data_IF_423704327771
#
_entry.id   IF_423704327771
#
_cell.length_a   1.000
_cell.length_b   1.000
_cell.length_c   1.000
_cell.angle_alpha   90.00
_cell.angle_beta   90.00
_cell.angle_gamma   90.00
#
_symmetry.space_group_name_H-M   'P 1'
#
loop_
_entity.id
_entity.type
_entity.pdbx_description
1 polymer ?
#
# COMPACT_ATOMS: atom_id res chain seq x y z
N UNK A 1 -10.67 58.91 26.01
CA UNK A 1 -9.55 60.06 27.08
C UNK A 1 -8.60 59.42 26.60
N UNK A 2 -7.87 59.69 25.42
CA UNK A 2 -6.11 60.23 25.87
C UNK A 2 -5.42 59.03 25.12
N UNK A 3 -4.78 59.57 24.13
CA UNK A 3 -3.67 60.65 23.80
C UNK A 3 -2.28 59.74 23.79
N UNK A 4 -1.41 59.47 22.61
CA UNK A 4 -0.58 60.29 21.77
C UNK A 4 0.85 59.78 22.57
N UNK A 5 1.48 59.27 21.45
CA UNK A 5 2.37 60.71 20.20
C UNK A 5 3.66 59.97 20.45
N UNK A 6 4.95 59.82 19.81
CA UNK A 6 4.71 60.99 18.43
C UNK A 6 6.52 59.96 18.28
N UNK A 7 7.37 59.49 17.63
CA UNK A 7 7.80 60.08 15.95
C UNK A 7 8.70 60.46 16.51
N UNK A 8 9.82 60.58 15.26
CA UNK A 8 11.03 60.99 15.06
C UNK A 8 12.38 60.52 15.06
N UNK A 9 13.69 60.61 14.05
CA UNK A 9 13.90 61.01 13.01
C UNK A 9 15.53 60.85 12.77
N UNK A 10 15.38 60.38 11.58
CA UNK A 10 16.89 61.02 10.43
C UNK A 10 17.76 61.54 10.92
N UNK A 11 18.59 61.17 10.65
CA UNK A 11 20.19 61.86 9.85
C UNK A 11 20.96 61.26 8.88
N UNK A 12 20.87 61.10 7.97
CA UNK A 12 22.15 61.18 6.94
C UNK A 12 22.95 62.05 7.29
N UNK A 13 24.57 61.73 6.88
CA UNK A 13 26.00 62.23 6.16
C UNK A 13 26.56 61.46 5.73
N UNK A 14 26.73 62.16 4.52
CA UNK A 14 28.02 61.99 3.06
C UNK A 14 29.07 62.41 4.08
N UNK A 15 30.55 61.93 3.00
CA UNK A 15 31.57 62.29 2.59
C UNK A 15 32.87 61.72 2.30
N UNK A 16 33.02 61.00 1.50
CA UNK A 16 33.70 61.89 -0.19
C UNK A 16 35.15 61.78 -0.01
N UNK A 17 35.75 61.21 -0.75
CA UNK A 17 36.88 61.71 -1.74
C UNK A 17 38.25 60.83 -1.32
N UNK A 18 39.01 60.18 -2.10
CA UNK A 18 40.56 60.58 -2.49
C UNK A 18 41.26 58.93 -2.73
N UNK A 19 41.13 58.75 -4.23
CA UNK A 19 42.25 58.75 -5.11
C UNK A 19 43.37 57.94 -4.63
N UNK A 20 44.14 56.88 -5.24
CA UNK A 20 45.18 56.88 -5.82
C UNK A 20 45.80 55.21 -6.54
N UNK A 21 46.05 55.59 -7.55
CA UNK A 21 46.34 54.18 -8.93
C UNK A 21 47.69 53.99 -8.42
N UNK A 22 47.82 52.92 -8.42
CA UNK A 22 49.21 52.14 -9.01
C UNK A 22 48.83 50.48 -9.16
N UNK A 23 49.81 49.88 -10.40
CA UNK A 23 49.19 48.09 -10.80
C UNK A 23 50.18 47.58 -10.32
N UNK A 24 49.52 46.32 -9.94
CA UNK A 24 50.00 45.44 -9.91
C UNK A 24 49.89 44.27 -10.31
N UNK A 25 50.90 43.36 -11.23
CA UNK A 25 50.86 41.68 -11.26
C UNK A 25 50.05 41.22 -11.32
N UNK A 26 49.72 40.54 -12.68
CA UNK A 26 48.93 39.51 -12.99
C UNK A 26 49.40 38.16 -11.87
N UNK A 27 47.77 37.83 -11.74
CA UNK A 27 48.41 36.49 -11.00
C UNK A 27 48.63 35.34 -11.65
N UNK A 28 49.21 34.34 -11.42
CA UNK A 28 49.72 32.69 -12.45
C UNK A 28 48.27 32.22 -12.82
N UNK A 29 47.84 31.80 -13.94
CA UNK A 29 47.21 30.81 -13.24
C UNK A 29 47.59 29.72 -13.36
N UNK A 30 47.20 28.93 -12.10
CA UNK A 30 46.99 27.51 -11.61
C UNK A 30 46.14 26.47 -12.44
N UNK A 31 46.55 25.47 -13.38
CA UNK A 31 45.90 24.29 -13.65
C UNK A 31 44.22 23.98 -12.51
N UNK A 32 43.05 24.41 -13.03
CA UNK A 32 42.29 23.74 -12.30
C UNK A 32 42.27 22.18 -12.12
N UNK A 33 42.17 22.09 -10.62
CA UNK A 33 42.50 20.39 -10.43
C UNK A 33 41.02 20.04 -11.23
N UNK A 34 41.05 18.62 -11.86
CA UNK A 34 39.20 18.25 -12.59
C UNK A 34 38.62 17.28 -11.19
N UNK A 35 37.85 17.67 -11.05
CA UNK A 35 36.98 17.35 -9.65
C UNK A 35 36.84 15.74 -10.20
N UNK A 36 37.50 15.01 -8.77
CA UNK A 36 37.20 13.62 -8.84
C UNK A 36 35.86 13.16 -8.99
N UNK A 37 35.82 11.88 -9.57
CA UNK A 37 34.27 11.29 -9.90
C UNK A 37 33.44 11.15 -8.75
N UNK A 38 32.13 12.13 -8.97
CA UNK A 38 31.46 11.96 -7.89
C UNK A 38 31.24 10.12 -7.34
N UNK A 39 31.07 9.76 -6.33
CA UNK A 39 31.40 8.84 -5.27
C UNK A 39 29.42 8.75 -5.57
N UNK A 40 29.25 8.11 -6.46
CA UNK A 40 27.73 7.20 -6.24
C UNK A 40 27.38 7.15 -5.18
N UNK A 41 27.11 7.96 -4.31
CA UNK A 41 25.98 7.94 -2.92
C UNK A 41 25.16 6.95 -3.24
N UNK A 42 25.27 5.58 -2.49
CA UNK A 42 24.09 5.07 -2.60
C UNK A 42 22.83 5.21 -1.82
N UNK A 43 21.73 5.16 -1.76
CA UNK A 43 20.78 5.80 -1.39
C UNK A 43 20.62 5.45 0.00
N UNK A 44 20.72 6.42 0.79
CA UNK A 44 20.20 5.85 2.00
C UNK A 44 19.39 5.06 2.75
N UNK A 45 19.94 3.57 2.74
CA UNK A 45 18.59 2.52 3.35
C UNK A 45 17.82 2.68 4.69
N UNK A 46 18.46 3.65 5.00
CA UNK A 46 17.21 4.33 6.66
C UNK A 46 16.68 5.24 6.04
N UNK A 47 16.56 5.92 5.55
CA UNK A 47 16.31 7.00 4.79
C UNK A 47 14.82 6.30 4.06
N UNK A 48 15.25 5.55 2.72
CA UNK A 48 13.92 5.00 2.34
C UNK A 48 13.39 4.28 2.74
N UNK A 49 13.92 3.54 4.03
CA UNK A 49 12.45 2.56 5.49
C UNK A 49 12.18 3.45 5.78
N UNK A 50 12.41 4.75 6.15
CA UNK A 50 12.12 5.87 6.79
C UNK A 50 10.36 6.46 6.12
N UNK A 51 10.75 6.82 4.61
CA UNK A 51 9.76 6.93 4.07
C UNK A 51 8.92 6.21 3.18
N UNK A 52 9.24 4.72 2.83
CA UNK A 52 8.88 3.65 2.12
C UNK A 52 8.07 3.14 3.36
N UNK A 53 8.43 2.95 4.78
CA UNK A 53 7.78 2.12 6.00
C UNK A 53 8.32 0.71 5.49
N UNK A 54 8.58 0.13 4.52
CA UNK A 54 9.02 -1.23 4.33
C UNK A 54 10.32 -0.92 3.91
N UNK A 55 11.11 -2.00 4.49
CA UNK A 55 12.33 -3.12 3.80
C UNK A 55 12.37 -3.33 2.61
N UNK A 56 12.65 -2.87 1.63
CA UNK A 56 13.21 -3.61 0.41
C UNK A 56 13.89 -4.30 1.23
N UNK A 57 13.49 -5.76 1.21
CA UNK A 57 14.79 -6.69 0.94
C UNK A 57 14.79 -7.03 -0.03
N UNK A 58 16.45 -6.77 -0.52
CA UNK A 58 16.68 -7.01 -1.63
C UNK A 58 16.53 -8.45 -2.19
N UNK A 59 15.69 -8.99 -2.81
CA UNK A 59 15.52 -10.36 -3.54
C UNK A 59 17.28 -10.30 -4.03
N UNK A 60 17.64 -11.57 -3.63
CA UNK A 60 18.65 -12.05 -4.03
C UNK A 60 18.32 -12.19 -5.94
N UNK A 61 19.26 -11.27 -6.88
CA UNK A 61 19.28 -11.55 -8.04
C UNK A 61 18.44 -13.19 -8.54
N UNK A 62 17.97 -13.78 -7.94
CA UNK A 62 17.71 -15.25 -8.59
C UNK A 62 16.80 -15.56 -8.40
N UNK A 63 15.18 -14.78 -7.46
CA UNK A 63 14.34 -15.12 -7.44
C UNK A 63 13.08 -14.97 -8.53
N UNK A 64 12.26 -15.84 -8.83
CA UNK A 64 11.49 -15.95 -9.45
C UNK A 64 10.22 -15.47 -9.23
N UNK A 65 10.38 -15.26 -7.59
CA UNK A 65 9.36 -15.13 -7.04
C UNK A 65 9.31 -13.64 -6.32
N UNK A 66 8.07 -12.36 -6.40
CA UNK A 66 8.01 -11.14 -5.70
C UNK A 66 6.90 -11.27 -4.57
N UNK A 67 8.07 -11.19 -3.46
CA UNK A 67 7.47 -10.73 -2.19
C UNK A 67 6.54 -9.21 -1.58
N UNK A 68 5.23 -9.37 -1.99
CA UNK A 68 4.89 -7.82 -1.45
C UNK A 68 4.24 -7.97 -0.12
N UNK A 69 4.36 -7.02 0.80
CA UNK A 69 3.76 -7.11 2.32
C UNK A 69 3.11 -5.69 2.07
N UNK A 70 1.37 -6.28 2.81
CA UNK A 70 0.15 -4.99 2.83
C UNK A 70 0.29 -5.02 4.51
N UNK A 71 0.79 -4.40 5.03
CA UNK A 71 1.14 -4.58 6.76
C UNK A 71 0.59 -2.99 7.28
N UNK A 72 -0.40 -3.25 8.43
CA UNK A 72 -0.68 -2.09 9.15
C UNK A 72 -1.83 -1.56 8.29
N UNK A 73 -2.62 -0.03 8.73
CA UNK A 73 -3.61 0.57 8.02
C UNK A 73 -3.34 0.84 6.50
N UNK A 74 -4.37 0.76 6.05
CA UNK A 74 -4.53 1.23 4.31
C UNK A 74 -5.06 2.47 4.52
N UNK A 75 -3.44 3.41 3.61
CA UNK A 75 -3.78 4.53 3.70
C UNK A 75 -4.27 4.97 2.63
N UNK A 76 -4.99 6.14 2.15
CA UNK A 76 -5.72 6.57 0.90
C UNK A 76 -5.22 7.97 0.69
N UNK A 77 -6.07 8.58 0.17
CA UNK A 77 -5.81 10.37 0.06
C UNK A 77 -5.15 11.24 0.92
N UNK A 78 -5.40 10.71 2.22
CA UNK A 78 -5.29 11.57 3.61
C UNK A 78 -4.37 10.98 4.23
N UNK A 79 -2.94 11.54 4.14
CA UNK A 79 -1.76 11.60 4.83
C UNK A 79 -1.97 11.12 6.35
N UNK A 80 -2.00 9.58 6.90
CA UNK A 80 -1.75 9.46 8.45
C UNK A 80 -0.82 9.87 9.11
N UNK A 81 -0.59 9.96 10.58
CA UNK A 81 0.40 10.70 11.28
C UNK A 81 1.17 9.64 10.96
N UNK A 82 2.99 10.16 10.81
CA UNK A 82 4.10 9.11 10.67
C UNK A 82 4.35 8.19 11.94
N UNK A 83 4.14 8.27 13.09
CA UNK A 83 3.75 7.21 14.01
C UNK A 83 2.75 6.19 13.85
N UNK A 84 1.75 6.19 13.13
CA UNK A 84 1.08 5.20 12.02
C UNK A 84 1.89 3.99 11.51
N UNK A 85 1.67 2.93 11.66
CA UNK A 85 2.14 1.78 10.88
C UNK A 85 1.04 1.90 9.80
N UNK A 86 1.05 2.24 8.09
CA UNK A 86 0.27 2.36 7.03
C UNK A 86 1.02 1.12 5.78
N UNK A 87 0.42 1.26 4.94
CA UNK A 87 0.69 0.91 3.89
C UNK A 87 -0.25 1.59 2.66
N UNK A 88 0.68 2.39 1.70
CA UNK A 88 0.36 3.42 1.02
C UNK A 88 -0.18 2.16 -0.70
N UNK A 89 -0.97 3.24 -0.87
CA UNK A 89 -1.55 2.27 -2.31
C UNK A 89 -1.15 2.73 -3.26
N UNK A 90 -0.92 4.23 -3.30
CA UNK A 90 0.39 4.63 -4.27
C UNK A 90 1.69 4.65 -4.42
N UNK A 91 2.39 3.85 -3.28
CA UNK A 91 3.94 3.18 -3.29
C UNK A 91 3.56 1.60 -4.03
N UNK A 92 2.28 0.54 -3.69
CA UNK A 92 2.20 -0.57 -3.54
C UNK A 92 1.49 -0.56 -5.87
N UNK A 93 0.74 0.43 -6.05
CA UNK A 93 0.76 0.05 -7.49
C UNK A 93 1.75 0.46 -8.58
N UNK A 94 3.04 1.02 -8.25
CA UNK A 94 4.19 1.09 -9.48
C UNK A 94 4.91 -0.40 -8.94
N UNK A 95 4.68 -0.73 -7.96
CA UNK A 95 5.57 -2.23 -7.60
C UNK A 95 4.52 -3.19 -8.03
N UNK A 96 3.64 -3.50 -8.36
CA UNK A 96 2.95 -4.32 -8.75
C UNK A 96 2.96 -4.07 -10.35
N UNK A 97 3.04 -3.27 -10.84
CA UNK A 97 3.13 -2.25 -12.51
C UNK A 97 4.48 -3.01 -12.72
N UNK A 98 5.78 -2.98 -12.03
CA UNK A 98 6.91 -3.29 -12.72
C UNK A 98 7.37 -4.69 -11.87
N UNK A 99 6.57 -5.39 -11.22
CA UNK A 99 6.33 -6.92 -11.03
C UNK A 99 5.64 -7.58 -12.36
N UNK A 100 4.52 -7.26 -12.63
CA UNK A 100 3.89 -7.47 -13.80
C UNK A 100 4.81 -7.33 -15.30
N UNK A 101 5.13 -6.42 -15.11
CA UNK A 101 6.35 -6.38 -16.69
C UNK A 101 7.74 -6.68 -16.65
N UNK A 102 7.88 -7.08 -15.59
CA UNK A 102 9.48 -7.94 -15.16
C UNK A 102 9.09 -9.41 -15.82
N UNK A 103 9.99 -10.06 -16.93
CA UNK A 103 10.16 -11.20 -17.11
C UNK A 103 10.58 -12.05 -16.63
N UNK A 104 11.71 -11.79 -15.43
CA UNK A 104 12.41 -12.71 -14.48
C UNK A 104 11.12 -12.58 -13.14
N UNK A 105 10.34 -12.42 -12.97
CA UNK A 105 8.97 -12.40 -11.94
C UNK A 105 8.26 -13.39 -12.55
N UNK A 106 8.06 -14.38 -12.29
CA UNK A 106 6.38 -15.52 -12.68
C UNK A 106 5.64 -15.35 -11.92
N UNK A 107 5.49 -15.14 -10.32
CA UNK A 107 4.67 -14.97 -9.51
C UNK A 107 4.55 -14.07 -8.56
N UNK A 108 3.68 -13.96 -7.94
CA UNK A 108 3.49 -12.98 -6.50
C UNK A 108 3.13 -13.25 -5.58
N UNK A 109 3.78 -13.08 -3.90
CA UNK A 109 3.44 -13.39 -2.91
C UNK A 109 2.70 -12.52 -1.84
N UNK A 110 1.80 -12.59 -1.98
CA UNK A 110 1.09 -10.87 -0.96
C UNK A 110 1.05 -11.63 0.17
N UNK A 111 1.89 -11.36 1.31
CA UNK A 111 1.56 -10.88 2.74
C UNK A 111 0.59 -10.00 3.52
N UNK A 112 -0.13 -10.43 3.80
CA UNK A 112 -1.54 -9.69 4.69
C UNK A 112 -1.40 -9.77 6.04
N UNK A 113 -1.31 -8.30 6.54
CA UNK A 113 -1.84 -8.44 7.94
C UNK A 113 -2.16 -6.92 8.31
N UNK A 114 -3.45 -6.55 7.94
CA UNK A 114 -3.90 -4.88 7.98
C UNK A 114 -5.31 -5.35 8.70
N UNK A 115 -5.26 -3.59 9.70
CA UNK A 115 -6.55 -3.95 10.32
C UNK A 115 -7.99 -3.14 9.60
N UNK A 116 -7.46 -2.74 7.74
CA UNK A 116 -7.98 -2.02 6.56
C UNK A 116 -8.15 -0.56 7.10
N UNK A 117 -8.39 0.12 6.62
CA UNK A 117 -8.11 1.21 6.47
C UNK A 117 -8.71 2.45 4.92
N UNK A 118 -8.71 2.85 4.45
CA UNK A 118 -9.43 3.27 3.12
C UNK A 118 -10.05 2.75 2.13
N UNK A 119 -11.45 3.10 2.00
CA UNK A 119 -12.15 1.85 1.22
C UNK A 119 -11.30 1.94 -0.11
N UNK A 120 -11.80 2.80 -1.31
CA UNK A 120 -11.25 3.04 -2.13
C UNK A 120 -9.64 2.73 -2.70
N UNK A 121 -8.88 2.84 -1.95
CA UNK A 121 -7.00 2.63 -1.70
C UNK A 121 -7.53 1.16 -1.86
N UNK A 122 -7.95 0.41 -0.90
CA UNK A 122 -8.23 -0.57 -0.85
C UNK A 122 -8.74 -1.76 -1.34
N UNK A 123 -9.77 -0.99 -2.60
CA UNK A 123 -10.43 -1.88 -3.66
C UNK A 123 -9.50 -1.56 -4.69
N UNK A 124 -9.08 -0.36 -5.03
CA UNK A 124 -7.75 -0.02 -5.89
C UNK A 124 -6.65 -1.29 -5.82
N UNK A 125 -6.08 -1.54 -4.51
CA UNK A 125 -4.81 -2.45 -4.32
C UNK A 125 -5.87 -4.09 -4.72
N UNK A 126 -7.08 -4.04 -4.30
CA UNK A 126 -7.60 -5.40 -4.47
C UNK A 126 -7.98 -5.49 -6.14
N UNK A 127 -8.02 -4.92 -6.52
CA UNK A 127 -8.45 -4.78 -8.22
C UNK A 127 -7.17 -4.77 -8.79
N UNK A 128 -5.91 -3.92 -8.79
CA UNK A 128 -4.68 -4.30 -9.11
C UNK A 128 -4.45 -5.43 -9.11
N UNK A 129 -4.66 -6.42 -8.01
CA UNK A 129 -3.97 -8.04 -7.72
C UNK A 129 -4.67 -8.98 -8.75
N UNK A 130 -5.64 -8.61 -8.48
CA UNK A 130 -6.84 -9.17 -9.53
C UNK A 130 -6.82 -9.28 -10.76
N UNK A 131 -6.23 -8.38 -11.33
CA UNK A 131 -5.99 -7.54 -12.91
C UNK A 131 -4.78 -8.61 -13.20
N UNK A 132 -3.81 -9.10 -12.24
CA UNK A 132 -2.55 -9.31 -12.71
C UNK A 132 -2.47 -11.02 -13.32
N UNK A 133 -1.99 -10.51 -14.80
CA UNK A 133 -1.64 -11.93 -15.46
C UNK A 133 -0.52 -13.33 -14.73
N UNK A 134 0.05 -12.32 -13.90
CA UNK A 134 1.00 -13.78 -13.07
C UNK A 134 0.38 -14.48 -12.12
N UNK A 135 0.51 -15.51 -11.99
CA UNK A 135 -0.15 -16.72 -10.58
C UNK A 135 0.11 -15.65 -9.40
N UNK A 136 -0.65 -15.02 -8.67
CA UNK A 136 -1.03 -14.53 -7.23
C UNK A 136 -1.19 -15.44 -6.39
N UNK A 137 -1.08 -15.50 -4.91
CA UNK A 137 -1.13 -15.72 -3.65
C UNK A 137 -0.92 -15.27 -2.51
N UNK A 138 -1.96 -14.71 -1.74
CA UNK A 138 -2.12 -14.04 -0.51
C UNK A 138 -2.77 -15.05 0.58
N UNK A 139 -1.24 -14.43 1.87
CA UNK A 139 -1.75 -15.50 2.95
C UNK A 139 -1.80 -13.97 3.86
N UNK A 140 -2.79 -14.11 4.47
CA UNK A 140 -2.96 -13.42 5.86
C UNK A 140 -2.40 -13.71 6.70
N UNK A 141 -1.58 -13.72 7.26
CA UNK A 141 -0.66 -13.82 8.82
C UNK A 141 -1.30 -13.82 10.13
N UNK A 142 -2.01 -12.27 10.05
CA UNK A 142 -2.69 -12.14 11.52
C UNK A 142 -3.85 -11.40 11.17
N UNK A 143 -4.62 -10.19 10.46
CA UNK A 143 -5.47 -9.55 10.10
C UNK A 143 -5.41 -9.20 8.92
N UNK A 144 -6.74 -9.67 8.51
CA UNK A 144 -7.39 -9.50 7.00
C UNK A 144 -8.47 -8.22 7.41
N UNK A 145 -8.51 -7.76 8.22
CA UNK A 145 -9.74 -6.91 8.58
C UNK A 145 -10.42 -6.03 7.71
N UNK A 146 -12.06 -5.91 7.56
CA UNK A 146 -12.19 -4.31 6.50
C UNK A 146 -12.10 -4.27 5.15
N UNK A 147 -11.88 -3.53 4.94
CA UNK A 147 -11.23 -3.64 3.40
C UNK A 147 -9.89 -4.22 3.11
N UNK A 148 -8.94 -5.22 3.98
CA UNK A 148 -8.31 -6.18 3.76
C UNK A 148 -9.06 -7.15 3.51
N UNK A 149 -10.16 -7.35 3.81
CA UNK A 149 -11.15 -8.66 2.99
C UNK A 149 -10.75 -9.13 1.58
N UNK A 150 -11.58 -8.08 0.89
CA UNK A 150 -11.20 -7.93 -0.68
C UNK A 150 -10.22 -8.37 -1.10
N UNK A 151 -8.94 -7.54 -0.27
CA UNK A 151 -7.56 -7.69 -0.90
C UNK A 151 -6.87 -9.04 -0.41
N UNK A 152 -7.59 -9.73 0.70
CA UNK A 152 -7.21 -11.12 0.81
C UNK A 152 -7.65 -12.10 -0.18
N UNK A 153 -8.81 -11.59 -0.91
CA UNK A 153 -9.18 -12.68 -1.84
C UNK A 153 -8.96 -12.62 -3.12
N UNK A 154 -8.45 -11.52 -3.53
CA UNK A 154 -8.20 -10.63 -4.53
C UNK A 154 -7.04 -11.58 -5.80
N UNK A 155 -6.45 -12.12 -4.87
CA UNK A 155 -5.46 -13.18 -5.68
C UNK A 155 -5.74 -14.82 -5.84
N UNK A 156 -5.08 -15.57 -6.90
CA UNK A 156 -5.12 -16.62 -7.97
C UNK A 156 -5.90 -17.49 -6.38
N UNK A 157 -5.38 -17.60 -5.58
CA UNK A 157 -5.61 -18.43 -4.57
C UNK A 157 -4.91 -17.87 -3.10
N UNK A 158 -5.94 -18.07 -1.67
CA UNK A 158 -5.99 -17.29 -0.83
C UNK A 158 -5.54 -18.27 0.35
N UNK A 159 -4.87 -18.22 1.24
CA UNK A 159 -4.42 -18.38 2.51
C UNK A 159 -4.65 -17.94 3.84
N UNK A 160 -5.09 -18.26 4.49
CA UNK A 160 -4.96 -17.91 6.05
C UNK A 160 -4.31 -18.47 7.36
N UNK A 161 -3.74 -18.11 7.98
CA UNK A 161 -2.92 -18.80 9.07
C UNK A 161 -4.21 -18.89 10.05
N UNK A 162 -3.41 -20.37 10.55
CA UNK A 162 -4.86 -20.75 11.78
C UNK A 162 -5.48 -19.94 13.11
N UNK A 163 -4.43 -19.08 13.48
CA UNK A 163 -4.33 -17.88 14.16
C UNK A 163 -5.06 -16.74 13.83
N UNK A 164 -4.77 -16.42 12.65
CA UNK A 164 -5.64 -15.02 12.16
C UNK A 164 -6.87 -14.99 12.06
N UNK A 165 -7.11 -13.89 11.61
CA UNK A 165 -8.56 -13.45 11.89
C UNK A 165 -9.09 -12.63 11.13
N UNK A 166 -10.50 -12.17 10.11
CA UNK A 166 -10.92 -11.25 9.05
C UNK A 166 -11.83 -11.11 10.31
N UNK A 167 -12.12 -9.66 10.22
CA UNK A 167 -13.35 -8.65 10.81
C UNK A 167 -14.13 -8.49 9.40
N UNK A 168 -15.11 -8.40 8.81
CA UNK A 168 -16.43 -8.52 8.06
C UNK A 168 -17.20 -7.16 8.38
N UNK A 169 -17.50 -6.13 8.58
CA UNK A 169 -18.46 -5.13 8.89
C UNK A 169 -18.79 -4.51 7.64
N UNK A 170 -19.81 -3.39 8.13
CA UNK A 170 -20.30 -2.27 7.44
C UNK A 170 -19.30 -1.15 7.21
N UNK A 171 -19.33 -0.80 6.01
CA UNK A 171 -18.56 0.51 5.77
C UNK A 171 -19.04 1.72 6.82
N UNK A 172 -17.77 2.25 7.33
CA UNK A 172 -18.02 3.45 8.21
C UNK A 172 -17.70 4.09 7.50
N UNK A 173 -18.52 5.67 8.08
CA UNK A 173 -17.70 7.05 7.56
C UNK A 173 -17.74 7.49 9.12
N UNK A 174 -16.51 8.86 9.39
CA UNK A 174 -16.51 9.66 10.18
C UNK A 174 -16.61 10.91 9.98
N UNK A 175 -16.86 11.98 10.23
CA UNK A 175 -17.18 13.47 9.61
C UNK A 175 -18.33 14.09 9.87
N UNK A 176 -18.05 15.35 9.16
CA UNK A 176 -19.01 16.02 9.23
C UNK A 176 -20.00 15.36 7.63
N UNK A 177 -21.43 14.87 7.73
CA UNK A 177 -22.25 14.71 6.76
C UNK A 177 -23.34 16.18 6.37
N UNK A 178 -22.55 16.10 5.43
CA UNK A 178 -23.67 17.72 4.11
C UNK A 178 -23.95 16.68 3.02
N UNK A 179 -25.81 16.60 3.17
CA UNK A 179 -27.00 15.54 2.59
C UNK A 179 -27.30 14.48 2.76
N UNK A 180 -27.78 14.18 4.06
CA UNK A 180 -27.87 12.54 4.66
C UNK A 180 -28.31 11.90 3.34
N UNK A 181 -29.40 12.46 2.53
CA UNK A 181 -29.95 10.76 1.58
C UNK A 181 -28.90 10.88 0.67
N UNK A 182 -27.89 11.49 0.28
CA UNK A 182 -26.81 11.41 -1.18
C UNK A 182 -25.40 10.69 -0.19
N UNK A 183 -25.47 11.03 1.23
CA UNK A 183 -23.99 10.29 2.16
C UNK A 183 -24.64 9.09 1.89
N UNK A 184 -25.99 8.53 2.46
CA UNK A 184 -26.13 6.98 2.47
C UNK A 184 -26.50 6.53 0.95
N UNK A 185 -26.87 6.67 0.01
CA UNK A 185 -26.66 6.57 -1.15
C UNK A 185 -25.58 5.83 -1.78
N UNK A 186 -24.08 7.27 -1.58
CA UNK A 186 -22.91 6.83 -1.69
C UNK A 186 -22.43 6.09 -0.96
N UNK A 187 -22.13 5.64 0.77
CA UNK A 187 -21.98 4.80 1.22
C UNK A 187 -22.74 3.08 0.47
N UNK A 188 -24.13 3.11 0.58
CA UNK A 188 -24.99 2.15 -0.10
C UNK A 188 -23.94 1.36 -1.39
N UNK A 189 -23.73 1.85 -2.23
CA UNK A 189 -22.98 2.17 -3.61
C UNK A 189 -21.81 1.35 -3.30
N UNK A 190 -20.84 2.09 -2.30
CA UNK A 190 -19.76 1.58 -1.95
C UNK A 190 -19.55 0.39 -1.12
N UNK A 191 -20.43 0.34 -0.72
CA UNK A 191 -20.89 -1.22 0.13
C UNK A 191 -21.10 -2.31 -1.04
N UNK A 192 -21.84 -2.18 -1.66
CA UNK A 192 -22.35 -3.10 -3.10
C UNK A 192 -21.46 -3.33 -3.72
N UNK A 193 -19.84 -2.82 -3.91
CA UNK A 193 -19.44 -2.61 -4.84
C UNK A 193 -18.01 -3.32 -4.21
N UNK A 194 -17.77 -3.31 -2.36
CA UNK A 194 -16.96 -4.27 -1.38
C UNK A 194 -17.64 -5.71 -1.63
N UNK A 195 -19.12 -5.86 -1.43
CA UNK A 195 -20.02 -7.38 -2.04
C UNK A 195 -19.05 -7.96 -3.05
N UNK A 196 -20.08 -7.12 -4.14
CA UNK A 196 -19.59 -7.49 -5.57
C UNK A 196 -18.20 -8.25 -5.60
N UNK A 197 -17.25 -7.46 -5.33
CA UNK A 197 -15.44 -7.69 -5.26
C UNK A 197 -15.36 -8.91 -4.70
N UNK A 198 -15.75 -9.57 -3.37
CA UNK A 198 -15.50 -10.64 -2.49
C UNK A 198 -15.96 -11.64 -3.22
N UNK A 199 -17.54 -11.52 -3.43
CA UNK A 199 -18.13 -12.52 -3.69
C UNK A 199 -18.07 -13.46 -5.09
N UNK A 200 -17.29 -12.64 -5.82
CA UNK A 200 -16.54 -12.60 -7.05
C UNK A 200 -15.33 -13.14 -7.10
N UNK A 201 -14.64 -13.10 -6.46
CA UNK A 201 -13.35 -13.42 -6.22
C UNK A 201 -13.27 -14.51 -4.82
N UNK A 202 -14.21 -15.34 -4.32
CA UNK A 202 -14.01 -16.52 -3.57
C UNK A 202 -15.50 -17.32 -3.66
N UNK A 203 -15.71 -17.91 -2.91
CA UNK A 203 -16.74 -19.46 -2.99
C UNK A 203 -18.12 -18.65 -1.58
N UNK A 204 -17.79 -17.86 -1.09
CA UNK A 204 -19.22 -17.26 -0.46
C UNK A 204 -20.32 -16.79 -0.51
N UNK A 205 -21.28 -17.03 -0.44
CA UNK A 205 -22.64 -16.43 -1.10
C UNK A 205 -22.95 -15.23 -0.52
N UNK A 206 -22.89 -13.93 -1.62
CA UNK A 206 -24.09 -12.77 -0.99
C UNK A 206 -24.70 -12.74 0.06
N UNK A 207 -25.72 -13.47 0.48
CA UNK A 207 -26.27 -13.65 1.15
C UNK A 207 -25.62 -14.20 2.59
N UNK A 208 -24.40 -14.75 2.71
CA UNK A 208 -23.95 -15.47 4.23
C UNK A 208 -22.70 -13.90 4.25
N UNK A 209 -22.65 -13.77 3.01
CA UNK A 209 -21.39 -12.58 3.38
C UNK A 209 -22.15 -11.43 3.51
N UNK A 210 -23.42 -10.96 3.56
CA UNK A 210 -24.08 -9.45 3.96
C UNK A 210 -24.63 -9.91 5.41
N UNK A 211 -25.20 -11.79 6.07
CA UNK A 211 -25.35 -11.84 7.07
C UNK A 211 -24.08 -11.44 8.23
N UNK A 212 -22.78 -12.20 7.84
CA UNK A 212 -21.42 -11.96 8.59
C UNK A 212 -21.51 -10.23 8.77
N UNK A 213 -21.50 -9.47 7.95
CA UNK A 213 -21.41 -8.33 7.69
C UNK A 213 -22.47 -7.66 8.67
N UNK A 214 -23.85 -7.48 8.71
CA UNK A 214 -24.69 -6.88 9.63
C UNK A 214 -25.04 -7.66 10.56
N UNK A 215 -24.34 -8.63 11.16
CA UNK A 215 -24.95 -9.51 12.66
C UNK A 215 -24.46 -8.80 13.79
N UNK A 216 -25.45 -8.71 14.80
CA UNK A 216 -25.28 -7.65 15.87
C UNK A 216 -24.59 -8.63 16.94
N UNK A 217 -23.80 -8.09 18.43
CA UNK A 217 -23.92 -9.27 19.07
C UNK A 217 -22.73 -9.69 19.55
N UNK A 218 -21.71 -9.63 17.96
CA UNK A 218 -20.22 -10.35 18.39
C UNK A 218 -19.14 -9.96 18.48
N UNK A 219 -19.33 -8.40 17.77
CA UNK A 219 -18.40 -7.45 18.02
C UNK A 219 -18.88 -6.42 19.28
N UNK A 220 -18.25 -6.22 19.91
CA UNK A 220 -18.15 -5.50 21.66
C UNK A 220 -19.02 -4.53 21.82
N UNK A 221 -19.14 -3.43 20.17
CA UNK A 221 -19.53 -2.20 20.51
C UNK A 221 -19.82 -1.95 18.91
N UNK A 222 -20.26 -2.66 18.49
CA UNK A 222 -20.62 -2.66 16.03
C UNK A 222 -21.02 -3.96 15.58
N UNK A 223 -21.46 -3.93 14.50
CA UNK A 223 -22.07 -4.43 13.97
C UNK A 223 -20.95 -4.87 12.81
N UNK A 224 -20.90 -6.68 13.18
CA UNK A 224 -20.13 -7.48 12.23
C UNK A 224 -19.42 -8.65 12.46
N UNK A 225 -18.80 -9.15 11.84
CA UNK A 225 -18.47 -10.73 12.56
C UNK A 225 -16.91 -10.80 12.36
N UNK A 226 -15.83 -11.28 13.60
CA UNK A 226 -14.84 -11.56 13.13
C UNK A 226 -14.78 -13.23 12.95
N UNK A 227 -14.21 -13.64 11.89
CA UNK A 227 -14.38 -14.66 11.49
C UNK A 227 -12.61 -15.35 11.66
N UNK A 228 -12.69 -16.54 12.38
CA UNK A 228 -10.91 -17.36 12.76
C UNK A 228 -10.92 -18.20 10.92
N UNK A 229 -9.56 -18.59 10.56
CA UNK A 229 -9.12 -19.03 10.20
C UNK A 229 -9.92 -20.14 9.42
N UNK A 230 -10.08 -21.15 10.23
CA UNK A 230 -10.71 -22.06 9.94
C UNK A 230 -12.44 -21.84 9.46
N UNK A 231 -12.84 -21.02 10.15
CA UNK A 231 -14.73 -20.75 9.74
C UNK A 231 -14.12 -19.80 8.15
N UNK A 232 -13.13 -19.27 7.93
CA UNK A 232 -12.99 -18.21 6.85
C UNK A 232 -13.23 -19.45 5.65
N UNK A 233 -12.18 -20.49 5.61
CA UNK A 233 -12.35 -21.02 4.44
C UNK A 233 -13.64 -22.26 4.75
N UNK A 234 -14.30 -22.29 5.45
CA UNK A 234 -15.64 -22.90 5.93
C UNK A 234 -16.75 -22.70 5.17
N UNK A 235 -17.06 -20.54 5.25
CA UNK A 235 -17.59 -20.00 4.58
C UNK A 235 -17.74 -19.85 2.92
N UNK A 236 -16.37 -20.27 2.50
CA UNK A 236 -15.79 -20.17 1.36
C UNK A 236 -15.27 -18.73 1.19
N UNK A 237 -14.89 -18.02 1.93
CA UNK A 237 -14.41 -16.48 1.83
C UNK A 237 -12.84 -16.95 1.42
N UNK A 238 -11.60 -17.94 2.16
CA UNK A 238 -10.61 -18.06 1.87
C UNK A 238 -10.25 -20.05 1.43
N UNK A 239 -9.30 -19.95 0.48
CA UNK A 239 -9.61 -20.94 -0.28
C UNK A 239 -9.29 -22.76 0.94
N UNK A 240 -7.95 -21.86 1.50
CA UNK A 240 -7.33 -23.20 2.75
C UNK A 240 -6.75 -22.57 3.82
N UNK A 241 -6.57 -23.07 4.79
CA UNK A 241 -5.79 -22.93 5.84
C UNK A 241 -4.39 -22.92 5.80
N UNK A 242 -3.19 -22.13 6.13
CA UNK A 242 -1.88 -22.23 5.92
C UNK A 242 -1.32 -21.35 5.76
N UNK A 243 0.39 -21.16 6.05
CA UNK A 243 1.06 -20.08 6.16
C UNK A 243 2.09 -20.12 5.05
N UNK A 244 3.11 -19.63 5.25
CA UNK A 244 4.05 -18.99 3.64
C UNK A 244 4.69 -20.05 2.71
N UNK A 245 4.66 -21.57 3.76
CA UNK A 245 5.50 -22.66 3.00
C UNK A 245 4.56 -23.11 2.12
N UNK A 246 3.03 -23.68 2.47
CA UNK A 246 1.67 -24.11 1.58
C UNK A 246 1.90 -22.63 0.65
N UNK A 247 2.14 -21.53 1.25
CA UNK A 247 1.98 -19.99 0.31
C UNK A 247 2.48 -20.11 -1.07
N UNK A 248 4.21 -20.78 -0.88
CA UNK A 248 5.16 -20.98 -1.86
C UNK A 248 4.61 -22.17 -2.66
N UNK A 249 4.48 -23.40 -1.70
CA UNK A 249 4.30 -24.91 -2.60
C UNK A 249 3.19 -24.51 -3.75
N UNK A 250 2.21 -23.56 -3.42
CA UNK A 250 0.74 -23.27 -4.25
C UNK A 250 1.33 -22.25 -5.32
N UNK A 251 2.11 -21.25 -4.98
CA UNK A 251 2.37 -20.44 -6.16
C UNK A 251 3.16 -20.91 -6.82
N UNK A 252 4.27 -21.68 -6.74
CA UNK A 252 4.73 -22.67 -7.55
C UNK A 252 4.09 -24.08 -8.14
N UNK A 253 3.21 -24.29 -7.79
CA UNK A 253 2.14 -24.91 -8.48
C UNK A 253 1.01 -24.72 -9.75
N UNK A 254 1.19 -23.14 -9.36
CA UNK A 254 0.35 -22.33 -10.09
C UNK A 254 1.39 -21.55 -11.45
N UNK A 255 2.74 -21.51 -11.32
CA UNK A 255 3.63 -20.82 -12.12
C UNK A 255 3.59 -22.41 -13.37
N UNK A 256 3.80 -23.59 -12.40
CA UNK A 256 4.09 -24.71 -13.10
C UNK A 256 3.14 -24.86 -14.25
N UNK A 257 2.01 -24.75 -13.47
CA UNK A 257 0.80 -24.55 -14.41
C UNK A 257 0.73 -23.98 -15.54
N UNK A 258 1.08 -22.68 -15.39
CA UNK A 258 0.94 -21.30 -16.41
C UNK A 258 1.85 -21.72 -17.47
N UNK A 259 3.84 -22.23 -17.15
CA UNK A 259 4.18 -23.00 -18.26
C UNK A 259 4.16 -23.79 -19.43
N UNK A 260 3.54 -24.97 -18.58
CA UNK A 260 2.65 -25.88 -19.32
C UNK A 260 2.06 -25.43 -20.32
N UNK A 261 0.97 -24.71 -19.65
CA UNK A 261 -0.37 -23.98 -21.01
C UNK A 261 0.56 -23.27 -21.62
N UNK A 262 1.42 -22.46 -21.57
CA UNK A 262 2.57 -21.42 -22.47
C UNK A 262 2.89 -22.54 -23.48
N UNK A 263 3.36 -23.78 -23.29
CA UNK A 263 4.27 -24.73 -24.00
C UNK A 263 3.13 -25.64 -25.26
N UNK A 264 2.05 -26.07 -24.47
CA UNK A 264 0.67 -26.37 -24.64
C UNK A 264 0.46 -25.79 -25.77
N UNK A 265 0.25 -25.00 -25.89
CA UNK A 265 -0.64 -23.64 -26.58
C UNK A 265 0.42 -23.13 -27.98
N UNK A 266 1.05 -23.93 -27.88
CA UNK A 266 2.40 -22.83 -28.84
C UNK A 266 2.01 -24.70 -30.66
N UNK A 267 1.96 -25.67 -30.48
CA UNK A 267 1.24 -26.39 -30.88
C UNK A 267 -0.09 -26.75 -31.90
N UNK A 268 -1.06 -25.76 -31.75
CA UNK A 268 -1.89 -25.70 -33.06
C UNK A 268 -1.55 -24.65 -34.13
#
# INVERSE_FOLDING_TARGET
MNKQKDSDSVKQSKQEMGSETKPSAQPEVQPEAQPAPADKQQPDVTALIQQLGQTAVPTPGESNIYCLTIIGQIEGHLVLPPQNKTTKYEHLIPQLVAAEQNPKIEGLLIILNTVGGDVEAGLAIAEMISSLTKPTVTVVIGGGHSIGVPIAVASKYSLIAESATMTIHPIRMTGLVIGVPQTFEYIEKMQERVVRFVTSHSRISEQLFKELMFKTGELNRDIGTSVGGNDAVKYGLIDAVGGIGEGLLQLNNLIDSRRKNAEGGTMQ
#
